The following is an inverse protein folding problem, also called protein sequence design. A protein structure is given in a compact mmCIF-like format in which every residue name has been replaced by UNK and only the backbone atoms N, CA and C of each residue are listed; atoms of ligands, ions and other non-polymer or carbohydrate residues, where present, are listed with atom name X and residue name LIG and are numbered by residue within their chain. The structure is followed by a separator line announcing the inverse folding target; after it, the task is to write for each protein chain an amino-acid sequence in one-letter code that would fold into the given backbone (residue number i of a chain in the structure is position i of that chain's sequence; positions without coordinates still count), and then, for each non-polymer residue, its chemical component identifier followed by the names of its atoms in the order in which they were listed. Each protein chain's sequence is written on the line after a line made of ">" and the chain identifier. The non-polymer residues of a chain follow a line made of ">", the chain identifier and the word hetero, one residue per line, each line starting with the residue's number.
data_IF_523437583376
#
_entry.id   IF_523437583376
#
_cell.length_a   1.000
_cell.length_b   1.000
_cell.length_c   1.000
_cell.angle_alpha   90.00
_cell.angle_beta   90.00
_cell.angle_gamma   90.00
#
_symmetry.space_group_name_H-M   'P 1'
#
loop_
_entity.id
_entity.type
_entity.pdbx_description
1 polymer ?
#
# COMPACT_ATOMS: atom_id res chain seq x y z
N UNK A 1 20.37 9.10 10.37
CA UNK A 1 18.98 9.76 10.03
C UNK A 1 17.69 9.56 10.32
N UNK A 2 16.72 10.58 10.97
CA UNK A 2 15.66 10.02 11.21
C UNK A 2 14.97 9.25 10.13
N UNK A 3 13.38 7.63 10.41
CA UNK A 3 13.57 7.55 9.31
C UNK A 3 12.42 7.84 8.43
N UNK A 4 11.80 7.50 7.23
CA UNK A 4 11.03 8.38 6.54
C UNK A 4 9.48 8.67 7.87
N UNK A 5 9.21 7.10 8.09
CA UNK A 5 8.42 6.92 9.13
C UNK A 5 8.49 8.30 10.23
N UNK A 6 9.24 8.04 10.77
CA UNK A 6 9.27 9.13 12.18
C UNK A 6 9.45 10.31 11.85
N UNK A 7 10.41 10.82 10.36
CA UNK A 7 9.78 12.01 9.91
C UNK A 7 8.52 12.94 9.36
N UNK A 8 7.95 12.02 9.12
CA UNK A 8 6.51 11.89 8.25
C UNK A 8 5.44 12.57 9.80
N UNK A 9 5.69 11.47 10.69
CA UNK A 9 4.84 11.47 12.07
C UNK A 9 5.63 13.14 12.35
N UNK A 10 6.84 13.43 12.51
CA UNK A 10 7.51 14.45 12.79
C UNK A 10 6.71 15.94 11.95
N UNK A 11 6.33 15.75 10.51
CA UNK A 11 5.51 16.66 9.78
C UNK A 11 4.00 16.59 10.19
N UNK A 12 3.11 15.58 10.46
CA UNK A 12 1.83 15.33 10.80
C UNK A 12 1.39 16.32 12.27
N UNK A 13 2.34 16.28 13.66
CA UNK A 13 2.18 16.64 14.18
C UNK A 13 2.99 17.94 14.38
N UNK A 14 3.85 18.90 13.71
CA UNK A 14 3.98 19.96 13.67
C UNK A 14 2.75 21.14 12.63
N UNK A 15 1.34 20.65 12.57
CA UNK A 15 0.61 21.29 11.56
C UNK A 15 -0.85 21.28 12.85
N UNK A 16 -0.99 22.23 12.87
CA UNK A 16 -2.38 22.62 13.69
C UNK A 16 -3.61 22.10 13.66
N UNK A 17 -4.52 21.77 14.31
CA UNK A 17 -5.33 20.83 14.43
C UNK A 17 -5.39 19.10 13.62
N UNK A 18 -4.33 18.79 13.28
CA UNK A 18 -3.96 17.02 13.14
C UNK A 18 -4.12 16.86 14.53
N UNK A 19 -4.24 15.18 14.42
CA UNK A 19 -4.80 14.34 15.41
C UNK A 19 -3.82 13.19 15.39
N UNK A 20 -3.29 12.45 15.99
CA UNK A 20 -2.65 11.05 15.72
C UNK A 20 -3.30 10.23 16.84
N UNK A 21 -4.08 9.64 16.55
CA UNK A 21 -5.23 8.69 16.74
C UNK A 21 -4.36 7.91 17.98
N UNK A 22 -3.15 7.26 17.62
CA UNK A 22 -2.35 6.80 19.02
C UNK A 22 -2.34 7.59 19.97
N UNK A 23 -2.27 8.76 20.07
CA UNK A 23 -2.12 9.57 21.13
C UNK A 23 -3.31 9.49 21.89
N UNK A 24 -4.54 9.31 21.49
CA UNK A 24 -5.88 9.18 22.06
C UNK A 24 -6.18 8.06 22.46
N UNK A 25 -6.20 6.97 21.72
CA UNK A 25 -6.60 5.74 21.79
C UNK A 25 -7.54 5.21 23.22
N UNK A 26 -6.45 5.84 24.26
CA UNK A 26 -7.63 5.49 25.66
C UNK A 26 -8.95 6.00 25.63
N UNK A 27 -9.11 7.06 25.40
CA UNK A 27 -10.42 8.27 25.24
C UNK A 27 -11.37 7.71 24.52
N UNK A 28 -11.03 6.70 23.24
CA UNK A 28 -11.90 6.41 22.23
C UNK A 28 -12.26 4.97 22.26
N UNK A 29 -12.31 3.97 23.13
CA UNK A 29 -12.61 2.70 23.64
C UNK A 29 -14.02 3.06 23.43
N UNK A 30 -14.38 1.56 22.52
CA UNK A 30 -15.93 1.49 22.33
C UNK A 30 -16.25 0.26 23.23
N UNK A 31 -17.44 0.84 24.23
CA UNK A 31 -17.99 -0.05 25.32
C UNK A 31 -18.49 -1.68 24.63
N UNK A 32 -18.02 -1.82 23.71
CA UNK A 32 -18.54 -3.19 23.34
C UNK A 32 -17.37 -4.48 23.14
N UNK A 33 -15.88 -4.16 23.86
CA UNK A 33 -14.60 -5.23 23.82
C UNK A 33 -13.98 -4.92 23.00
N UNK A 34 -14.57 -4.71 21.48
CA UNK A 34 -13.72 -5.00 19.80
C UNK A 34 -13.00 -3.65 19.91
N UNK A 35 -11.28 -4.20 19.99
CA UNK A 35 -10.32 -2.81 19.67
C UNK A 35 -10.18 -3.55 17.86
N UNK A 36 -11.55 -2.50 17.34
CA UNK A 36 -10.64 -2.57 16.00
C UNK A 36 -9.67 -1.41 15.73
N UNK A 37 -8.84 -1.67 15.20
CA UNK A 37 -7.48 -0.93 14.53
C UNK A 37 -8.05 0.02 13.69
N UNK A 38 -7.94 1.53 14.41
CA UNK A 38 -8.46 2.68 13.58
C UNK A 38 -7.18 2.66 13.46
N UNK A 39 -7.57 4.14 12.05
CA UNK A 39 -6.12 4.89 11.80
C UNK A 39 -5.17 5.12 12.50
N UNK A 40 -4.24 5.90 11.15
CA UNK A 40 -2.92 6.61 12.47
C UNK A 40 -3.45 7.90 12.88
N UNK A 41 -3.90 8.82 11.93
CA UNK A 41 -4.36 10.26 11.80
C UNK A 41 -6.10 10.64 11.66
N UNK A 42 -6.00 11.55 12.16
CA UNK A 42 -7.04 12.66 11.48
C UNK A 42 -6.60 14.10 11.19
N UNK A 43 -6.80 14.62 10.23
CA UNK A 43 -6.27 15.84 9.53
C UNK A 43 -7.37 16.83 9.28
N UNK A 44 -6.82 18.31 9.34
CA UNK A 44 -7.71 18.97 8.41
C UNK A 44 -8.82 18.99 9.64
N UNK A 45 -8.96 19.33 10.82
CA UNK A 45 -10.42 19.09 11.53
C UNK A 45 -11.14 18.04 11.45
N UNK A 46 -10.40 16.54 11.21
CA UNK A 46 -11.16 16.25 11.12
C UNK A 46 -11.56 15.64 9.87
N UNK A 47 -11.94 16.25 8.50
CA UNK A 47 -12.27 16.44 7.84
C UNK A 47 -11.29 15.27 6.97
N UNK A 48 -10.61 14.60 6.95
CA UNK A 48 -9.67 13.54 6.86
C UNK A 48 -8.98 12.58 7.84
N UNK A 49 -9.35 11.50 7.31
CA UNK A 49 -9.02 10.18 8.03
C UNK A 49 -7.49 9.33 7.45
N UNK A 50 -6.37 9.69 7.63
CA UNK A 50 -5.07 9.15 6.98
C UNK A 50 -4.79 7.72 7.60
N UNK A 51 -4.17 6.79 7.06
CA UNK A 51 -3.65 5.55 7.12
C UNK A 51 -2.44 6.01 6.87
N UNK A 52 -1.21 5.43 7.27
CA UNK A 52 -0.18 5.08 7.15
C UNK A 52 0.32 3.71 6.78
N UNK A 53 1.47 3.74 6.07
CA UNK A 53 1.95 2.53 5.54
C UNK A 53 3.33 2.01 5.27
N UNK A 54 4.26 1.30 6.00
CA UNK A 54 5.54 1.59 5.66
C UNK A 54 6.11 0.49 4.56
N UNK A 55 6.34 0.89 3.19
CA UNK A 55 6.76 -0.52 2.30
C UNK A 55 7.83 -0.82 2.88
N UNK A 56 8.33 -1.98 3.95
CA UNK A 56 9.35 -2.24 4.05
C UNK A 56 10.47 -3.81 3.83
N UNK A 57 9.74 -4.35 2.78
CA UNK A 57 9.95 -5.58 1.82
C UNK A 57 10.37 -5.45 0.86
N UNK A 58 12.00 -5.70 0.79
CA UNK A 58 12.39 -5.69 -0.90
C UNK A 58 11.38 -7.47 -1.19
N UNK A 59 10.72 -7.64 -2.24
CA UNK A 59 10.04 -8.61 -2.68
C UNK A 59 11.08 -9.53 -4.14
N UNK A 60 12.39 -8.77 -4.12
CA UNK A 60 12.92 -9.44 -4.88
C UNK A 60 13.16 -10.90 -5.47
N UNK A 61 13.25 -11.38 -4.23
CA UNK A 61 13.50 -12.79 -3.88
C UNK A 61 12.27 -13.64 -4.02
N UNK A 62 11.31 -13.36 -3.37
CA UNK A 62 9.98 -13.50 -3.37
C UNK A 62 9.41 -14.02 -5.04
N UNK A 63 10.30 -12.81 -5.89
CA UNK A 63 9.60 -12.61 -7.52
C UNK A 63 10.58 -13.48 -8.21
N UNK A 64 11.55 -13.36 -7.61
CA UNK A 64 12.83 -13.94 -8.59
C UNK A 64 12.48 -15.56 -8.25
N UNK A 65 11.70 -16.49 -7.07
CA UNK A 65 11.14 -17.56 -6.59
C UNK A 65 9.93 -17.91 -7.64
N UNK A 66 8.78 -16.81 -8.28
CA UNK A 66 7.57 -17.25 -8.62
C UNK A 66 8.51 -17.15 -10.07
N UNK A 67 9.40 -16.54 -10.52
CA UNK A 67 10.32 -16.45 -11.81
C UNK A 67 10.61 -17.80 -12.21
N UNK A 68 11.23 -18.49 -11.41
CA UNK A 68 11.95 -19.56 -11.45
C UNK A 68 11.07 -21.33 -11.63
N UNK A 69 9.66 -20.70 -10.96
CA UNK A 69 8.81 -21.52 -10.82
C UNK A 69 7.74 -21.55 -12.35
N UNK A 70 7.86 -20.40 -12.36
CA UNK A 70 7.48 -20.14 -14.08
C UNK A 70 7.89 -20.58 -15.31
N UNK A 71 9.49 -20.28 -14.91
CA UNK A 71 10.15 -20.90 -16.30
C UNK A 71 10.38 -22.54 -16.53
N UNK A 72 9.96 -23.33 -15.24
CA UNK A 72 9.47 -25.02 -15.66
C UNK A 72 8.73 -25.20 -16.37
N UNK A 73 7.67 -24.30 -16.88
CA UNK A 73 6.45 -24.47 -17.15
C UNK A 73 6.32 -23.68 -18.73
N UNK A 74 7.20 -22.16 -18.43
CA UNK A 74 7.01 -21.25 -19.86
C UNK A 74 8.40 -21.66 -20.38
N UNK A 75 8.23 -22.00 -21.92
CA UNK A 75 8.74 -22.17 -22.58
C UNK A 75 10.25 -20.63 -23.05
N UNK A 76 9.32 -19.89 -23.57
CA UNK A 76 10.18 -18.65 -23.41
C UNK A 76 10.72 -18.07 -22.10
N UNK A 77 10.25 -17.80 -20.93
CA UNK A 77 10.36 -17.39 -19.67
C UNK A 77 11.83 -18.26 -19.53
N UNK A 78 11.90 -19.87 -19.83
CA UNK A 78 12.96 -20.29 -19.74
C UNK A 78 14.62 -20.46 -20.56
N UNK A 79 13.93 -19.53 -21.35
CA UNK A 79 15.64 -19.22 -22.36
C UNK A 79 15.58 -17.61 -22.09
N UNK A 80 15.06 -16.73 -21.22
CA UNK A 80 14.86 -15.54 -21.28
C UNK A 80 15.13 -15.41 -20.06
N UNK A 81 14.99 -15.75 -19.21
CA UNK A 81 15.53 -15.60 -17.52
C UNK A 81 16.30 -16.24 -16.72
N UNK A 82 17.36 -15.36 -16.20
CA UNK A 82 18.71 -15.88 -16.09
C UNK A 82 19.03 -15.30 -14.26
N UNK A 83 18.28 -14.87 -13.30
CA UNK A 83 17.98 -14.06 -12.59
C UNK A 83 18.46 -13.38 -12.26
N UNK A 84 19.10 -12.50 -13.07
CA UNK A 84 18.83 -10.83 -13.52
C UNK A 84 18.46 -9.99 -14.48
N UNK A 85 17.09 -10.40 -14.68
CA UNK A 85 16.93 -9.30 -15.85
C UNK A 85 15.35 -8.37 -15.13
N UNK A 86 15.89 -7.43 -15.30
CA UNK A 86 14.43 -6.72 -14.68
C UNK A 86 13.32 -7.11 -15.22
N UNK A 87 12.19 -6.77 -14.71
CA UNK A 87 11.07 -7.87 -14.66
C UNK A 87 10.07 -7.17 -15.64
N UNK A 88 10.17 -5.78 -15.73
CA UNK A 88 9.13 -5.06 -16.93
C UNK A 88 9.95 -5.54 -18.26
N UNK A 89 11.40 -5.74 -18.09
CA UNK A 89 11.93 -6.56 -19.77
C UNK A 89 11.63 -7.63 -20.12
N UNK A 90 11.51 -8.46 -19.14
CA UNK A 90 10.78 -9.67 -19.25
C UNK A 90 9.29 -10.02 -19.50
N UNK A 91 8.67 -8.63 -19.16
CA UNK A 91 6.86 -8.39 -19.39
C UNK A 91 6.87 -7.83 -20.56
N UNK A 92 7.60 -7.18 -20.85
CA UNK A 92 7.69 -6.35 -22.14
C UNK A 92 8.10 -7.44 -23.38
N UNK A 93 8.67 -8.10 -23.32
CA UNK A 93 9.28 -9.40 -24.16
C UNK A 93 8.36 -10.36 -24.62
N UNK A 94 7.88 -10.97 -23.24
CA UNK A 94 6.86 -12.36 -23.62
C UNK A 94 5.86 -12.00 -24.37
N UNK A 95 5.78 -13.01 -25.29
CA UNK A 95 4.89 -13.52 -26.61
C UNK A 95 3.12 -12.95 -25.68
N UNK A 96 2.88 -13.31 -24.50
CA UNK A 96 1.74 -13.05 -24.01
C UNK A 96 1.87 -12.12 -23.05
N UNK A 97 2.48 -11.04 -23.21
CA UNK A 97 2.61 -9.85 -22.19
C UNK A 97 1.57 -9.74 -21.01
N UNK A 98 0.41 -9.41 -21.90
CA UNK A 98 -0.82 -9.27 -20.93
C UNK A 98 -0.79 -10.33 -19.79
N UNK A 99 -1.20 -11.67 -20.55
CA UNK A 99 -1.07 -12.63 -19.53
C UNK A 99 -0.42 -13.02 -18.37
N UNK A 100 1.15 -12.43 -18.77
CA UNK A 100 2.49 -12.63 -18.26
C UNK A 100 2.16 -11.61 -16.83
N UNK A 101 1.82 -10.59 -18.20
CA UNK A 101 1.62 -9.20 -16.89
C UNK A 101 0.93 -9.72 -15.41
N UNK A 102 -0.21 -9.61 -15.33
CA UNK A 102 -1.33 -10.08 -14.78
C UNK A 102 -0.33 -11.48 -13.59
N UNK A 103 -0.31 -12.16 -14.01
CA UNK A 103 0.45 -13.80 -13.51
C UNK A 103 1.50 -13.08 -12.96
N UNK A 104 2.42 -11.85 -13.05
CA UNK A 104 3.81 -12.04 -12.25
C UNK A 104 3.15 -10.34 -11.20
N UNK A 105 2.33 -9.41 -11.88
CA UNK A 105 2.02 -8.18 -10.89
C UNK A 105 1.29 -8.67 -9.90
N UNK A 106 0.21 -9.84 -9.51
CA UNK A 106 -0.61 -10.39 -8.41
C UNK A 106 0.17 -11.02 -7.36
N UNK A 107 1.63 -11.47 -7.92
CA UNK A 107 2.86 -11.90 -7.42
C UNK A 107 3.24 -10.65 -6.34
N UNK A 108 4.20 -9.62 -7.53
CA UNK A 108 5.01 -8.72 -7.09
C UNK A 108 4.24 -7.55 -6.22
N UNK A 109 2.47 -7.38 -6.44
CA UNK A 109 1.94 -6.59 -5.88
C UNK A 109 1.09 -6.84 -4.54
N UNK A 110 0.82 -7.99 -4.45
CA UNK A 110 0.26 -8.40 -3.57
C UNK A 110 0.39 -7.98 -1.86
N UNK A 111 1.24 -7.28 -1.50
CA UNK A 111 1.41 -6.79 -0.21
C UNK A 111 0.77 -5.04 -0.82
N UNK A 112 0.91 -4.63 -1.57
CA UNK A 112 -0.35 -3.51 -2.17
C UNK A 112 -1.52 -3.79 -1.68
N UNK A 113 -2.06 -4.64 -2.60
CA UNK A 113 -3.44 -5.15 -2.43
C UNK A 113 -3.66 -5.71 -0.70
N UNK A 114 -2.58 -6.08 -0.29
CA UNK A 114 -3.19 -6.37 1.43
C UNK A 114 -2.81 -4.95 2.37
N UNK A 115 -1.96 -4.28 1.62
CA UNK A 115 -1.83 -2.87 2.32
C UNK A 115 -3.44 -1.67 1.86
N UNK A 116 -3.94 -1.99 1.35
CA UNK A 116 -4.93 -1.29 0.53
C UNK A 116 -6.22 -1.47 1.48
N UNK A 117 -6.48 -3.04 1.39
CA UNK A 117 -7.57 -3.94 1.72
C UNK A 117 -7.36 -3.60 3.26
N UNK A 118 -6.18 -3.72 4.02
CA UNK A 118 -6.06 -3.19 5.45
C UNK A 118 -6.48 -1.87 5.91
N UNK A 119 -5.74 -1.03 5.31
CA UNK A 119 -6.02 0.65 5.24
C UNK A 119 -7.54 1.16 5.11
N UNK A 120 -8.16 0.48 4.06
CA UNK A 120 -9.90 0.41 3.71
C UNK A 120 -10.42 0.09 5.26
N UNK A 121 -10.18 -1.15 5.49
CA UNK A 121 -11.42 -1.43 6.81
C UNK A 121 -10.63 -0.44 7.86
N UNK A 122 -9.58 0.03 8.53
CA UNK A 122 -8.77 1.04 8.92
C UNK A 122 -9.88 2.45 9.02
N UNK A 123 -9.77 2.28 8.35
CA UNK A 123 -10.27 4.11 7.88
C UNK A 123 -12.09 3.46 7.92
N UNK A 124 -12.74 2.75 7.42
CA UNK A 124 -14.44 2.30 8.05
C UNK A 124 -14.07 2.02 9.29
N UNK A 125 -13.82 1.58 10.23
CA UNK A 125 -13.68 1.54 11.76
C UNK A 125 -13.49 2.76 12.29
N UNK A 126 -12.77 3.44 11.62
CA UNK A 126 -12.55 5.00 12.28
C UNK A 126 -13.71 5.63 12.29
N UNK A 127 -14.42 5.67 10.99
CA UNK A 127 -15.52 6.75 10.43
C UNK A 127 -16.77 5.81 11.69
N UNK A 128 -16.36 4.85 11.30
CA UNK A 128 -17.73 4.32 12.38
C UNK A 128 -17.57 4.36 14.20
N UNK A 129 -16.72 4.67 14.66
CA UNK A 129 -16.17 4.85 15.90
C UNK A 129 -16.03 6.35 16.17
N UNK A 130 -16.06 6.90 15.38
CA UNK A 130 -15.89 8.39 15.33
C UNK A 130 -17.34 8.95 15.05
N UNK A 131 -17.82 8.48 14.53
CA UNK A 131 -19.20 8.87 13.67
C UNK A 131 -19.18 10.08 12.94
N UNK A 132 -18.18 9.92 12.10
CA UNK A 132 -17.52 11.09 10.94
C UNK A 132 -17.55 9.85 9.78
N UNK A 133 -19.06 9.59 9.37
CA UNK A 133 -19.08 9.13 8.10
C UNK A 133 -18.79 9.93 6.42
N UNK A 134 -18.48 11.44 6.41
CA UNK A 134 -18.68 11.80 5.52
C UNK A 134 -17.11 12.22 5.21
N UNK A 135 -15.88 12.23 6.23
CA UNK A 135 -14.53 12.18 6.43
C UNK A 135 -14.18 11.64 5.16
N UNK A 136 -13.29 12.47 4.64
CA UNK A 136 -12.18 11.55 3.23
C UNK A 136 -11.29 10.62 3.73
N UNK A 137 -11.02 9.34 3.33
CA UNK A 137 -9.96 8.20 3.67
C UNK A 137 -8.95 8.34 2.71
N UNK A 138 -7.75 9.14 3.05
CA UNK A 138 -6.25 8.93 2.76
C UNK A 138 -5.98 6.90 2.66
N UNK A 139 -5.01 7.01 2.47
CA UNK A 139 -3.85 6.05 2.47
C UNK A 139 -2.40 6.71 2.02
N UNK A 140 -1.85 6.89 2.96
CA UNK A 140 -0.50 7.70 2.87
C UNK A 140 0.60 6.02 2.87
N UNK A 141 1.63 5.52 1.87
CA UNK A 141 2.49 4.62 1.58
C UNK A 141 3.80 5.31 1.51
N UNK A 142 4.85 4.77 2.59
CA UNK A 142 5.79 4.94 2.80
C UNK A 142 6.55 4.66 1.92
N UNK A 143 8.02 4.59 1.18
CA UNK A 143 8.60 3.26 0.75
C UNK A 143 9.84 4.53 0.98
N UNK A 144 10.77 3.45 1.72
CA UNK A 144 12.12 3.47 1.84
C UNK A 144 13.18 3.41 2.00
N UNK A 145 13.11 2.38 0.93
CA UNK A 145 14.53 2.04 0.40
C UNK A 145 14.33 0.46 -0.91
N UNK A 146 12.88 0.53 -1.45
CA UNK A 146 12.21 -0.89 -1.90
C UNK A 146 12.63 -0.28 -3.81
N UNK A 147 13.96 -0.86 -3.84
CA UNK A 147 14.28 -0.68 -5.38
C UNK A 147 14.07 -1.50 -6.78
N UNK A 148 13.44 -2.57 -6.70
CA UNK A 148 12.61 -3.19 -7.90
C UNK A 148 11.51 -2.21 -8.75
N UNK A 149 10.77 -1.52 -7.74
CA UNK A 149 9.69 -0.79 -8.45
C UNK A 149 9.97 0.20 -8.96
N UNK A 150 9.75 0.38 -10.26
CA UNK A 150 9.28 1.56 -11.35
C UNK A 150 8.35 2.59 -10.66
N UNK A 151 7.98 3.63 -9.86
CA UNK A 151 7.31 4.30 -9.04
C UNK A 151 5.93 4.71 -9.81
N UNK A 152 5.84 4.81 -11.77
CA UNK A 152 4.69 4.81 -12.39
C UNK A 152 4.15 3.27 -12.22
N UNK A 153 4.80 2.25 -11.96
CA UNK A 153 3.85 0.71 -12.11
C UNK A 153 3.10 0.84 -10.88
N UNK A 154 3.75 1.40 -9.58
CA UNK A 154 3.10 1.36 -8.60
C UNK A 154 1.91 2.19 -8.34
N UNK A 155 1.92 3.03 -8.59
CA UNK A 155 1.25 4.21 -8.96
C UNK A 155 0.26 4.09 -9.77
N UNK A 156 0.05 3.42 -10.83
CA UNK A 156 -0.98 2.63 -11.52
C UNK A 156 -1.70 1.36 -10.88
N UNK A 157 -1.27 0.52 -10.36
CA UNK A 157 -1.76 -0.19 -9.65
C UNK A 157 -1.97 0.25 -8.30
N UNK A 158 -1.96 1.10 -8.35
CA UNK A 158 -2.58 1.61 -6.85
C UNK A 158 -4.07 2.89 -7.21
N UNK A 159 -4.01 3.13 -8.53
CA UNK A 159 -5.26 3.91 -8.98
C UNK A 159 -5.88 2.69 -9.48
N UNK A 160 -5.92 1.97 -9.71
CA UNK A 160 -6.27 0.55 -10.64
C UNK A 160 -7.20 0.05 -9.09
N UNK A 161 -6.53 -0.13 -7.97
CA UNK A 161 -7.23 -0.61 -6.53
C UNK A 161 -7.99 0.60 -5.87
N UNK A 162 -7.49 1.83 -5.91
CA UNK A 162 -8.37 3.33 -5.67
C UNK A 162 -9.59 2.82 -6.32
N UNK A 163 -9.83 2.51 -7.48
CA UNK A 163 -11.15 3.15 -8.29
C UNK A 163 -12.01 1.73 -8.15
N UNK A 164 -11.49 0.52 -7.92
CA UNK A 164 -11.97 -0.23 -7.27
C UNK A 164 -13.45 -0.17 -6.20
N UNK A 165 -14.57 -0.44 -6.80
CA UNK A 165 -15.37 -0.51 -5.26
C UNK A 165 -15.22 -1.00 -4.17
N UNK A 166 -14.65 -2.27 -4.33
CA UNK A 166 -14.07 -2.75 -2.99
C UNK A 166 -13.35 -2.49 -2.08
N UNK A 167 -12.59 -0.94 -2.08
CA UNK A 167 -11.88 -0.24 -1.47
C UNK A 167 -12.50 0.75 -1.33
N UNK A 168 -13.70 0.97 -1.13
CA UNK A 168 -14.56 2.55 -0.91
C UNK A 168 -14.52 3.70 -0.35
N UNK A 169 -13.27 3.20 0.81
CA UNK A 169 -13.21 3.62 1.84
C UNK A 169 -11.41 4.73 1.69
N UNK A 170 -11.12 4.24 0.84
CA UNK A 170 -9.71 4.82 0.19
C UNK A 170 -10.15 5.66 -0.71
N UNK A 171 -10.27 7.23 -0.55
CA UNK A 171 -10.74 7.89 -1.53
C UNK A 171 -9.59 8.08 -2.54
N UNK A 172 -8.10 8.44 -1.81
CA UNK A 172 -7.10 8.84 -2.46
C UNK A 172 -5.76 8.09 -1.79
N UNK A 173 -4.39 8.21 -2.58
CA UNK A 173 -3.56 7.46 -1.65
C UNK A 173 -2.62 8.34 -2.83
N UNK A 174 -0.97 8.47 -1.47
CA UNK A 174 0.31 9.33 -1.66
C UNK A 174 0.94 7.95 -1.62
N UNK A 175 2.07 8.54 -2.44
CA UNK A 175 2.87 7.58 -1.84
C UNK A 175 4.15 8.21 -2.09
N UNK A 176 4.85 8.10 -1.50
CA UNK A 176 6.19 9.26 -0.88
C UNK A 176 7.29 7.66 -0.73
N UNK A 177 8.04 8.60 -1.78
CA UNK A 177 9.50 7.32 -1.92
C UNK A 177 10.28 8.24 -1.78
N UNK A 178 11.70 7.90 -0.94
CA UNK A 178 12.81 8.23 -0.57
C UNK A 178 14.33 7.85 -1.31
#
# INVERSE_FOLDING_TARGET
>A
MASIDERFLDFIRSRKNNIVLDDIKDDVKKNDGTNSKMADYLLFNRDVILEQKLLTNDRTDLINEKLNELAKTDEWLKRSWFGRVHIEELIRKHPESDAFRKKIMDYAYRNIKDLVATANRQIRATKESLNIPRAVGGLVILNESIMPYESENVITELNFLVENPHYEHVDFVLYISE
#
